data_IF_583747497319
#
_entry.id   IF_583747497319
#
_cell.length_a   1.000
_cell.length_b   1.000
_cell.length_c   1.000
_cell.angle_alpha   90.00
_cell.angle_beta   90.00
_cell.angle_gamma   90.00
#
_symmetry.space_group_name_H-M   'P 1'
#
loop_
_entity.id
_entity.type
_entity.pdbx_description
1 polymer ?
#
# COMPACT_ATOMS: atom_id res chain seq x y z
N UNK A 1 10.13 -17.18 -16.50
CA UNK A 1 9.92 -15.62 -16.26
C UNK A 1 11.00 -14.81 -15.37
N UNK A 2 10.91 -13.50 -16.85
CA UNK A 2 12.17 -12.28 -16.00
C UNK A 2 10.99 -11.47 -14.91
N UNK A 3 12.06 -11.95 -14.19
CA UNK A 3 11.37 -10.59 -13.00
C UNK A 3 11.56 -9.34 -13.55
N UNK A 4 10.10 -8.61 -13.29
CA UNK A 4 10.11 -7.03 -14.19
C UNK A 4 11.32 -6.65 -13.09
N UNK A 5 11.92 -5.78 -13.82
CA UNK A 5 13.22 -5.03 -13.18
C UNK A 5 12.27 -4.01 -12.43
N UNK A 6 11.54 -3.37 -12.51
CA UNK A 6 10.82 -2.69 -11.21
C UNK A 6 10.48 -2.81 -9.95
N UNK A 7 10.70 -4.05 -10.04
CA UNK A 7 10.59 -4.88 -8.54
C UNK A 7 11.65 -5.47 -8.24
N UNK A 8 12.40 -5.61 -8.76
CA UNK A 8 13.98 -5.52 -8.18
C UNK A 8 14.66 -5.82 -6.98
N UNK A 9 14.33 -4.54 -6.84
CA UNK A 9 14.79 -4.11 -5.49
C UNK A 9 13.53 -3.71 -4.82
N UNK A 10 12.42 -4.11 -4.63
CA UNK A 10 11.56 -3.77 -3.95
C UNK A 10 10.89 -4.61 -2.81
N UNK A 11 10.68 -3.55 -2.02
CA UNK A 11 10.40 -4.67 -0.25
C UNK A 11 8.92 -4.70 -0.77
N UNK A 12 8.06 -5.41 0.43
CA UNK A 12 6.96 -5.45 0.69
C UNK A 12 6.54 -5.49 2.48
N UNK A 13 5.77 -4.58 2.73
CA UNK A 13 5.12 -4.01 3.85
C UNK A 13 4.11 -4.32 4.01
N UNK A 14 3.58 -5.60 5.58
CA UNK A 14 2.20 -5.69 5.53
C UNK A 14 1.99 -4.70 7.05
N UNK A 15 1.39 -3.61 6.89
CA UNK A 15 0.79 -2.89 8.26
C UNK A 15 -0.60 -2.06 7.99
N UNK A 16 -0.92 -1.78 6.83
CA UNK A 16 -2.14 -1.08 6.72
C UNK A 16 -3.10 -1.65 7.16
N UNK A 17 -4.17 -1.28 7.00
CA UNK A 17 -5.84 -1.43 7.34
C UNK A 17 -6.37 -1.81 5.76
N UNK A 18 -7.52 -2.40 5.82
CA UNK A 18 -8.73 -2.16 4.53
C UNK A 18 -10.28 -2.06 4.95
N UNK A 19 -11.02 -1.42 5.23
CA UNK A 19 -12.49 -1.83 4.86
C UNK A 19 -13.22 -1.43 4.29
N UNK A 20 -14.46 -1.78 3.72
CA UNK A 20 -15.46 -1.46 2.86
C UNK A 20 -16.08 0.43 3.35
N UNK A 21 -16.05 0.78 2.31
CA UNK A 21 -16.82 2.09 2.19
C UNK A 21 -18.07 1.90 1.88
N UNK A 22 -19.09 2.42 3.10
CA UNK A 22 -20.40 3.08 2.64
C UNK A 22 -20.43 4.25 1.62
N UNK A 23 -20.80 3.16 0.42
CA UNK A 23 -21.45 4.11 -0.88
C UNK A 23 -22.66 4.51 -1.46
N UNK A 24 -23.11 5.75 -1.80
CA UNK A 24 -24.34 5.57 -2.13
C UNK A 24 -24.50 5.13 -3.36
N UNK A 25 -25.42 4.01 -3.86
CA UNK A 25 -25.90 3.14 -4.93
C UNK A 25 -25.37 1.74 -4.78
N UNK A 26 -24.36 1.38 -6.04
CA UNK A 26 -24.11 -0.03 -6.34
C UNK A 26 -22.58 0.27 -6.72
N UNK A 27 -21.76 1.24 -6.39
CA UNK A 27 -20.39 1.36 -6.06
C UNK A 27 -19.77 0.56 -5.04
N UNK A 28 -19.10 -0.40 -5.51
CA UNK A 28 -17.81 -1.07 -4.66
C UNK A 28 -16.65 0.16 -4.47
N UNK A 29 -15.84 1.04 -3.03
CA UNK A 29 -15.45 0.97 -2.83
C UNK A 29 -14.29 0.33 -1.33
N UNK A 30 -13.30 0.72 -1.74
CA UNK A 30 -12.67 -0.15 -0.41
C UNK A 30 -11.52 1.44 0.48
N UNK A 31 -11.23 1.58 1.16
CA UNK A 31 -10.14 2.56 1.56
C UNK A 31 -9.99 1.87 2.68
N UNK A 32 -8.38 2.37 2.73
CA UNK A 32 -7.87 1.97 4.02
C UNK A 32 -6.34 2.76 4.00
N UNK A 33 -5.13 2.30 5.04
CA UNK A 33 -4.14 2.76 5.23
C UNK A 33 -2.96 1.99 4.31
N UNK A 34 -2.24 2.26 3.32
CA UNK A 34 -1.29 0.73 2.75
C UNK A 34 -0.15 1.10 3.99
N UNK A 35 0.27 1.98 4.53
CA UNK A 35 0.90 2.34 5.35
C UNK A 35 1.01 3.36 6.67
N UNK A 36 1.38 3.38 8.05
CA UNK A 36 1.10 3.74 8.89
C UNK A 36 2.55 4.25 9.20
N UNK A 37 2.71 5.74 9.91
CA UNK A 37 3.63 6.66 9.98
C UNK A 37 3.99 6.27 11.60
N UNK A 38 5.24 6.17 12.21
CA UNK A 38 5.91 6.43 13.45
C UNK A 38 5.54 4.80 14.06
N UNK A 39 4.89 3.67 13.42
CA UNK A 39 4.63 2.45 13.99
C UNK A 39 5.84 1.63 13.54
N UNK A 40 6.42 0.89 14.64
CA UNK A 40 7.32 -0.40 14.29
C UNK A 40 7.33 -1.36 13.61
N UNK A 41 7.29 -1.88 12.82
CA UNK A 41 7.90 -3.13 12.52
C UNK A 41 8.73 -4.01 12.35
N UNK A 42 8.79 -5.03 13.10
CA UNK A 42 9.70 -6.22 13.34
C UNK A 42 9.90 -7.10 12.82
N UNK A 43 11.32 -6.93 11.60
CA UNK A 43 11.50 -7.46 10.41
C UNK A 43 12.67 -8.56 10.81
N UNK A 44 12.55 -8.81 11.78
CA UNK A 44 13.30 -10.45 12.31
C UNK A 44 14.51 -10.18 12.85
N UNK A 45 15.53 -9.27 12.28
CA UNK A 45 16.75 -8.68 12.72
C UNK A 45 17.07 -7.34 13.12
N UNK A 46 15.96 -6.81 12.48
CA UNK A 46 15.66 -5.11 13.09
C UNK A 46 14.41 -4.37 13.08
N UNK A 47 14.31 -3.54 13.64
CA UNK A 47 12.72 -2.63 13.44
C UNK A 47 12.82 -1.76 12.44
N UNK A 48 11.83 -1.21 11.85
CA UNK A 48 11.56 -0.43 10.94
C UNK A 48 10.73 0.51 11.43
N UNK A 49 11.16 1.84 10.86
CA UNK A 49 9.57 2.95 10.86
C UNK A 49 9.30 3.46 9.87
N UNK A 50 8.21 3.76 9.15
CA UNK A 50 8.26 5.05 8.01
C UNK A 50 8.17 6.03 8.24
N UNK A 51 9.05 7.13 8.13
CA UNK A 51 8.70 8.53 8.62
C UNK A 51 7.31 9.48 7.89
N UNK A 52 6.51 10.15 8.29
CA UNK A 52 5.92 11.28 7.68
C UNK A 52 6.76 11.87 6.83
N UNK A 53 6.24 12.07 5.42
CA UNK A 53 7.14 12.85 4.67
C UNK A 53 8.18 11.76 3.36
N UNK A 54 7.49 10.48 4.07
CA UNK A 54 8.60 9.98 3.01
C UNK A 54 8.11 9.50 1.35
N UNK A 55 6.79 9.38 1.58
CA UNK A 55 5.94 9.41 -0.01
C UNK A 55 5.80 10.93 -0.48
N UNK A 56 5.75 11.96 -0.51
CA UNK A 56 6.25 13.15 -0.68
C UNK A 56 6.43 12.86 -2.36
N UNK A 57 7.33 12.34 -2.33
CA UNK A 57 8.32 12.36 -3.80
C UNK A 57 7.22 11.31 -4.76
N UNK A 58 6.55 10.47 -4.18
CA UNK A 58 6.19 9.37 -4.97
C UNK A 58 4.37 9.31 -5.38
N UNK A 59 4.03 10.45 -4.44
CA UNK A 59 2.51 10.55 -4.51
C UNK A 59 1.89 10.89 -6.33
N UNK A 60 2.44 10.89 -7.12
CA UNK A 60 2.17 10.87 -8.56
C UNK A 60 2.59 10.07 -9.16
N UNK A 61 3.00 8.64 -8.85
CA UNK A 61 3.61 7.40 -9.27
C UNK A 61 2.50 6.77 -9.72
N UNK A 62 3.17 6.28 -10.92
CA UNK A 62 1.50 4.95 -11.63
C UNK A 62 1.41 3.89 -10.54
N UNK A 63 0.82 3.88 -9.67
CA UNK A 63 0.62 2.91 -8.64
C UNK A 63 -0.74 1.73 -9.13
N UNK A 64 -0.87 0.55 -8.52
CA UNK A 64 -1.87 -0.41 -8.89
C UNK A 64 -1.83 -0.93 -8.02
N UNK A 65 -3.90 -0.65 -7.47
CA UNK A 65 -4.27 -1.49 -6.22
C UNK A 65 -3.80 -3.12 -6.86
N UNK A 66 -3.40 -3.92 -6.21
CA UNK A 66 -3.69 -5.51 -6.68
C UNK A 66 -4.18 -6.45 -5.21
N UNK A 67 -4.38 -7.56 -5.51
CA UNK A 67 -4.76 -8.66 -4.70
C UNK A 67 -3.61 -9.19 -4.64
N UNK A 68 -3.09 -9.49 -3.56
CA UNK A 68 -1.72 -10.37 -3.03
C UNK A 68 -0.68 -9.95 -4.03
N UNK A 69 -0.52 -8.59 -3.88
CA UNK A 69 0.98 -8.25 -4.87
C UNK A 69 0.90 -8.85 -6.36
N UNK A 70 -0.45 -9.82 -7.15
CA UNK A 70 -0.71 -10.21 -8.48
C UNK A 70 -1.09 -9.30 -9.32
N UNK A 71 -0.36 -8.76 -10.09
CA UNK A 71 -0.22 -7.99 -11.01
C UNK A 71 -1.39 -8.21 -12.50
N UNK A 72 -1.72 -9.69 -11.86
CA UNK A 72 -2.91 -10.09 -12.98
C UNK A 72 -4.24 -9.47 -12.07
N UNK A 73 -4.57 -9.49 -11.08
CA UNK A 73 -5.66 -9.22 -10.42
C UNK A 73 -5.52 -7.37 -9.89
N UNK A 74 -5.61 -6.69 -10.87
CA UNK A 74 -5.66 -5.21 -10.67
C UNK A 74 -7.04 -4.84 -10.08
N UNK A 75 -6.75 -4.40 -9.07
CA UNK A 75 -8.41 -3.65 -8.44
C UNK A 75 -8.55 -2.31 -8.82
N UNK A 76 -7.23 -1.86 -9.17
CA UNK A 76 -7.94 0.04 -9.43
C UNK A 76 -5.89 0.68 -9.99
N UNK A 77 -6.17 1.75 -10.17
CA UNK A 77 -4.79 2.19 -10.78
C UNK A 77 -5.23 3.43 -10.70
N UNK A 78 -3.78 3.72 -10.02
CA UNK A 78 -3.71 5.84 -10.29
C UNK A 78 -4.19 6.72 -11.16
N UNK A 79 -3.42 6.05 -12.75
CA UNK A 79 -3.20 6.27 -13.50
C UNK A 79 -5.12 6.75 -14.24
N UNK A 80 -5.38 5.68 -13.93
CA UNK A 80 -7.20 5.95 -14.64
C UNK A 80 -7.79 6.26 -13.49
N UNK A 81 -7.68 7.18 -12.66
CA UNK A 81 -8.46 7.95 -11.37
C UNK A 81 -9.50 6.72 -10.30
N UNK A 82 -9.15 5.19 -10.67
CA UNK A 82 -10.01 4.06 -9.82
C UNK A 82 -9.01 3.96 -8.41
N UNK A 83 -8.20 4.25 -8.43
CA UNK A 83 -7.20 4.34 -7.19
C UNK A 83 -6.74 5.89 -6.66
N UNK A 84 -7.05 6.31 -6.04
CA UNK A 84 -6.37 7.25 -4.95
C UNK A 84 -5.72 7.29 -3.96
N UNK A 85 -4.88 8.47 -4.02
CA UNK A 85 -3.47 8.08 -2.83
C UNK A 85 -3.60 9.19 -2.61
N UNK A 86 -3.56 9.65 -0.96
CA UNK A 86 -3.28 10.83 0.32
C UNK A 86 -2.62 10.47 0.99
N UNK A 87 -1.95 11.39 1.82
CA UNK A 87 -1.66 11.33 3.38
C UNK A 87 -2.31 11.98 4.42
N UNK A 88 -2.25 11.75 5.18
CA UNK A 88 -2.71 12.21 6.38
C UNK A 88 -1.49 12.09 7.46
N UNK A 89 -2.07 13.06 8.86
CA UNK A 89 -1.25 12.76 9.76
C UNK A 89 -0.56 10.86 10.35
N UNK A 90 -1.87 10.19 10.15
CA UNK A 90 -1.71 8.66 10.69
C UNK A 90 -0.94 7.68 9.47
N UNK A 91 -0.76 8.40 7.85
CA UNK A 91 0.27 7.40 7.37
C UNK A 91 -0.34 8.10 5.48
N UNK A 92 -0.40 6.77 5.08
CA UNK A 92 -0.49 6.63 3.36
C UNK A 92 -1.91 6.08 3.04
N UNK A 93 -2.57 7.03 3.02
CA UNK A 93 -4.22 6.62 2.93
C UNK A 93 -4.52 5.84 1.23
N UNK A 94 -5.80 5.08 0.97
CA UNK A 94 -5.82 4.63 -0.72
C UNK A 94 -7.48 4.83 -0.31
N UNK A 95 -8.35 4.80 -1.50
CA UNK A 95 -9.29 4.68 -1.63
C UNK A 95 -9.25 4.28 -3.31
N UNK A 96 -10.07 2.66 -3.44
CA UNK A 96 -10.66 2.44 -4.37
C UNK A 96 -11.70 2.00 -4.75
N UNK A 97 -12.02 2.62 -6.41
CA UNK A 97 -13.32 2.11 -6.89
C UNK A 97 -12.98 1.22 -8.15
N UNK A 98 -13.92 -0.43 -7.09
CA UNK A 98 -13.87 -1.43 -7.41
C UNK A 98 -14.47 -1.74 -9.49
N UNK A 99 -13.68 -2.08 -10.19
CA UNK A 99 -14.73 -2.03 -11.50
C UNK A 99 -15.91 -3.38 -11.20
N UNK A 100 -16.47 -4.16 -12.38
CA UNK A 100 -16.78 -4.84 -12.69
C UNK A 100 -16.96 -6.79 -12.84
N UNK A 101 -15.57 -6.47 -12.28
CA UNK A 101 -14.41 -8.13 -12.76
C UNK A 101 -15.22 -8.92 -11.32
N UNK A 102 -15.11 -10.23 -11.94
CA UNK A 102 -15.73 -11.32 -10.55
C UNK A 102 -14.86 -11.36 -9.37
N UNK A 103 -13.27 -11.28 -9.66
CA UNK A 103 -12.45 -11.19 -8.76
C UNK A 103 -12.84 -10.35 -7.83
N UNK A 104 -13.34 -8.88 -8.38
CA UNK A 104 -13.01 -7.64 -7.46
C UNK A 104 -14.17 -7.77 -6.94
N UNK A 105 -15.15 -8.05 -7.23
CA UNK A 105 -16.60 -8.61 -6.29
C UNK A 105 -16.43 -9.53 -5.47
N UNK A 106 -15.96 -10.60 -5.56
CA UNK A 106 -15.76 -11.87 -4.60
C UNK A 106 -14.40 -11.33 -3.25
N UNK A 107 -13.68 -10.13 -3.36
CA UNK A 107 -12.62 -9.67 -2.90
C UNK A 107 -13.57 -8.76 -2.20
N UNK A 108 -14.39 -8.02 -3.02
CA UNK A 108 -15.00 -6.85 -1.76
C UNK A 108 -15.54 -7.50 -0.65
N UNK A 109 -16.73 -8.58 -1.00
CA UNK A 109 -16.82 -9.96 -0.37
C UNK A 109 -15.99 -10.22 0.81
N UNK A 110 -15.12 -10.53 0.33
CA UNK A 110 -14.09 -11.10 1.60
C UNK A 110 -13.71 -9.47 2.61
N UNK A 111 -13.46 -8.41 2.23
CA UNK A 111 -12.99 -7.64 2.90
C UNK A 111 -14.69 -7.54 3.90
N UNK A 112 -15.61 -7.09 3.17
CA UNK A 112 -17.21 -6.98 4.36
C UNK A 112 -16.92 -7.68 5.19
N UNK A 113 -16.70 -9.18 4.85
CA UNK A 113 -17.02 -10.47 6.00
C UNK A 113 -15.62 -10.37 6.81
N UNK A 114 -14.70 -9.54 6.63
CA UNK A 114 -13.54 -9.39 7.63
C UNK A 114 -13.15 -10.40 7.45
N UNK A 115 -12.67 -11.32 6.11
CA UNK A 115 -11.63 -12.25 5.77
C UNK A 115 -10.51 -11.62 5.69
N UNK A 116 -10.46 -10.28 4.94
CA UNK A 116 -9.64 -10.07 4.74
C UNK A 116 -9.79 -8.23 5.37
N UNK A 117 -8.11 -8.15 6.24
CA UNK A 117 -8.47 -6.60 6.99
C UNK A 117 -6.73 -5.82 6.66
N UNK A 118 -6.19 -6.72 6.00
CA UNK A 118 -4.68 -5.93 6.04
C UNK A 118 -4.79 -5.49 4.68
N UNK A 119 -3.55 -4.13 4.63
CA UNK A 119 -3.30 -3.70 3.16
C UNK A 119 -1.00 -3.78 3.54
N UNK A 120 -0.46 -4.12 2.58
CA UNK A 120 0.42 -4.82 1.98
C UNK A 120 0.88 -3.56 1.23
N UNK A 121 1.71 -3.00 1.11
CA UNK A 121 2.82 -1.93 -0.14
C UNK A 121 4.27 -2.49 -0.28
N UNK A 122 4.43 -2.48 -1.85
CA UNK A 122 5.51 -2.69 -2.38
C UNK A 122 6.26 -1.21 -2.39
N UNK A 123 7.76 -1.12 -2.20
CA UNK A 123 8.25 0.34 -2.75
C UNK A 123 9.70 -0.14 -2.59
N UNK A 124 10.64 0.79 -3.11
CA UNK A 124 11.75 0.73 -3.20
C UNK A 124 12.33 2.42 -2.57
N UNK A 125 13.66 1.59 -1.16
CA UNK A 125 13.87 2.70 -0.47
C UNK A 125 14.74 3.76 -1.32
N UNK A 126 14.63 5.51 -1.36
CA UNK A 126 15.81 6.47 -1.46
C UNK A 126 16.86 6.69 -0.09
N UNK A 127 16.10 6.97 0.70
CA UNK A 127 16.87 7.15 1.79
C UNK A 127 16.40 6.49 3.07
N UNK A 128 17.64 6.09 3.76
CA UNK A 128 16.91 5.80 5.20
C UNK A 128 18.19 6.06 6.21
N UNK A 129 17.61 6.10 7.60
CA UNK A 129 19.08 6.56 8.52
C UNK A 129 18.70 5.12 9.69
N UNK A 130 19.42 5.14 10.57
CA UNK A 130 19.40 4.18 11.77
C UNK A 130 19.40 4.69 12.88
N UNK A 131 18.88 4.32 14.14
CA UNK A 131 19.52 4.88 15.32
C UNK A 131 20.91 4.31 15.82
N UNK A 132 21.27 4.88 16.71
CA UNK A 132 23.11 3.98 17.00
C UNK A 132 23.14 2.89 17.44
N UNK A 133 22.31 2.46 17.75
CA UNK A 133 22.55 0.98 18.47
C UNK A 133 22.01 -0.13 16.98
N UNK A 134 21.76 0.71 16.03
CA UNK A 134 21.45 -0.11 14.58
C UNK A 134 20.15 -1.38 14.69
N UNK A 135 19.51 -0.85 15.70
CA UNK A 135 17.90 -1.77 16.22
C UNK A 135 17.09 -1.04 15.32
N UNK A 136 16.86 -0.36 14.74
CA UNK A 136 15.68 0.54 14.37
C UNK A 136 15.93 1.51 13.03
N UNK A 137 15.48 1.34 11.74
CA UNK A 137 15.68 1.51 10.69
C UNK A 137 14.28 2.81 10.44
N UNK A 138 14.85 3.85 10.28
CA UNK A 138 13.88 4.54 9.50
C UNK A 138 13.79 5.01 7.88
N UNK A 139 12.65 4.56 7.67
CA UNK A 139 12.95 5.27 5.77
C UNK A 139 12.34 6.40 5.77
N UNK A 140 13.07 7.29 5.65
CA UNK A 140 13.30 8.78 5.28
C UNK A 140 12.18 8.98 4.01
N UNK A 141 12.56 8.58 2.90
CA UNK A 141 12.03 8.53 1.38
C UNK A 141 12.33 7.63 0.80
N UNK A 142 10.93 7.27 0.20
CA UNK A 142 10.70 6.32 -0.76
C UNK A 142 11.11 6.67 -2.53
N UNK A 143 11.89 5.77 -2.96
CA UNK A 143 12.07 5.91 -4.34
C UNK A 143 11.21 5.61 -5.30
N UNK A 144 10.72 4.63 -5.10
CA UNK A 144 9.15 4.36 -5.79
C UNK A 144 7.96 3.54 -5.26
N UNK A 145 6.83 3.55 -5.75
CA UNK A 145 5.60 3.04 -4.92
C UNK A 145 4.83 2.48 -6.23
N UNK A 146 4.87 0.96 -6.09
CA UNK A 146 4.63 0.23 -7.18
C UNK A 146 2.98 -0.34 -7.03
N UNK A 147 3.07 -0.85 -5.82
CA UNK A 147 1.22 -1.06 -5.99
C UNK A 147 1.22 -1.05 -3.88
#
# INVERSE_FOLDING_TARGET
MKENEQYKDAEKRTMGTIEVREAEGEEMILEGYAAVFNSETDLGHFREVIKPGAFDDVMTNDVRALINHDPNLVLGRTKNGTLELSQDERGLKYRVKLGGQQYAKDFYESVKRGDISQSSFAFTIDKQSWNEERTVRSVDKVRQLLD
#
